data_IF_915141612266
#
_entry.id   IF_915141612266
#
_cell.length_a   1.000
_cell.length_b   1.000
_cell.length_c   1.000
_cell.angle_alpha   90.00
_cell.angle_beta   90.00
_cell.angle_gamma   90.00
#
_symmetry.space_group_name_H-M   'P 1'
#
loop_
_entity.id
_entity.type
_entity.pdbx_description
1 polymer ?
#
# COMPACT_ATOMS: atom_id res chain seq x y z
N UNK A 1 -1.75 -23.48 8.36
CA UNK A 1 -0.59 -22.74 7.89
C UNK A 1 -0.55 -22.88 6.43
N UNK A 2 -1.17 -23.65 5.89
CA UNK A 2 -1.29 -23.24 3.94
C UNK A 2 -2.19 -22.27 4.03
N UNK A 3 -3.30 -22.10 4.43
CA UNK A 3 -4.72 -21.50 4.29
C UNK A 3 -3.99 -19.64 5.15
N UNK A 4 -3.10 -19.92 5.89
CA UNK A 4 -2.78 -18.46 5.54
C UNK A 4 -1.47 -17.81 4.75
N UNK A 5 -0.82 -18.40 4.35
CA UNK A 5 -0.44 -17.96 2.91
C UNK A 5 -1.02 -17.79 1.63
N UNK A 6 -2.14 -18.57 1.52
CA UNK A 6 -2.78 -18.30 0.61
C UNK A 6 -3.89 -16.95 0.62
N UNK A 7 -4.57 -17.00 2.35
CA UNK A 7 -4.59 -15.28 2.46
C UNK A 7 -3.73 -14.24 1.95
N UNK A 8 -2.78 -14.71 2.82
CA UNK A 8 -1.33 -13.48 1.73
C UNK A 8 -0.98 -13.32 0.99
N UNK A 9 -1.17 -14.36 -0.40
CA UNK A 9 -0.94 -14.20 -1.80
C UNK A 9 -2.08 -13.61 -2.52
N UNK A 10 -3.31 -13.85 -1.62
CA UNK A 10 -4.32 -13.05 -1.99
C UNK A 10 -4.83 -11.68 -1.60
N UNK A 11 -4.45 -11.40 -0.81
CA UNK A 11 -4.06 -9.90 -0.34
C UNK A 11 -3.28 -9.21 -1.06
N UNK A 12 -2.25 -9.92 -0.95
CA UNK A 12 -1.10 -9.09 -1.95
C UNK A 12 -1.60 -8.97 -3.61
N UNK A 13 -1.79 -9.97 -4.35
CA UNK A 13 -2.28 -9.84 -5.35
C UNK A 13 -3.49 -8.62 -5.68
N UNK A 14 -4.59 -9.52 -4.67
CA UNK A 14 -6.01 -8.24 -4.90
C UNK A 14 -5.76 -6.36 -4.60
N UNK A 15 -4.44 -6.14 -3.85
CA UNK A 15 -3.78 -4.76 -3.59
C UNK A 15 -3.17 -4.50 -5.34
N UNK A 16 -2.52 -5.36 -6.00
CA UNK A 16 -1.62 -5.46 -6.98
C UNK A 16 -2.92 -5.05 -7.84
N UNK A 17 -3.95 -5.58 -8.29
CA UNK A 17 -5.12 -4.99 -9.02
C UNK A 17 -5.38 -3.67 -9.24
N UNK A 18 -4.93 -2.63 -8.46
CA UNK A 18 -5.65 -1.56 -8.37
C UNK A 18 -5.28 -0.61 -9.51
N UNK A 19 -4.00 -1.29 -10.36
CA UNK A 19 -4.19 -0.06 -12.18
C UNK A 19 -5.55 -0.97 -12.76
N UNK A 20 -5.45 -1.91 -12.42
CA UNK A 20 -6.57 -3.18 -13.48
C UNK A 20 -7.36 -1.90 -13.56
N UNK A 21 -8.60 -2.06 -12.24
CA UNK A 21 -9.48 -1.27 -12.36
C UNK A 21 -9.31 0.80 -13.01
N UNK A 22 -8.09 1.26 -12.18
CA UNK A 22 -7.90 2.14 -12.01
C UNK A 22 -8.02 2.93 -13.60
N UNK A 23 -7.03 2.17 -14.25
CA UNK A 23 -6.32 2.85 -15.92
C UNK A 23 -7.81 3.01 -16.72
N UNK A 24 -8.44 1.95 -16.81
CA UNK A 24 -9.86 2.02 -17.59
C UNK A 24 -11.05 3.01 -16.98
N UNK A 25 -11.03 3.19 -16.11
CA UNK A 25 -11.58 4.60 -15.40
C UNK A 25 -11.27 6.04 -16.28
N UNK A 26 -9.46 6.12 -15.75
CA UNK A 26 -8.83 7.29 -16.68
C UNK A 26 -8.49 7.11 -17.87
N UNK A 27 -8.49 6.25 -19.07
CA UNK A 27 -8.82 6.38 -19.98
C UNK A 27 -10.57 6.55 -20.79
N UNK A 28 -11.58 6.09 -19.50
CA UNK A 28 -12.86 7.29 -19.95
C UNK A 28 -12.61 8.94 -19.35
N UNK A 29 -11.34 9.30 -19.12
CA UNK A 29 -11.89 10.69 -18.76
C UNK A 29 -11.78 10.66 -17.39
N UNK A 30 -11.78 10.10 -16.13
CA UNK A 30 -12.44 10.18 -15.10
C UNK A 30 -11.01 11.09 -14.45
N UNK A 31 -11.51 11.94 -13.43
CA UNK A 31 -9.98 12.54 -12.59
C UNK A 31 -10.39 11.82 -11.42
N UNK A 32 -8.79 12.02 -10.95
CA UNK A 32 -8.02 11.21 -9.77
C UNK A 32 -9.19 10.94 -8.62
N UNK A 33 -9.21 12.33 -8.51
CA UNK A 33 -10.55 12.79 -7.50
C UNK A 33 -11.95 12.11 -7.41
N UNK A 34 -12.32 12.17 -8.32
CA UNK A 34 -13.51 11.38 -8.83
C UNK A 34 -13.53 9.93 -8.75
N UNK A 35 -12.40 8.84 -9.07
CA UNK A 35 -12.09 7.82 -8.96
C UNK A 35 -11.81 7.26 -7.19
N UNK A 36 -10.87 8.50 -6.42
CA UNK A 36 -10.95 7.97 -5.17
C UNK A 36 -11.97 8.26 -4.08
N UNK A 37 -12.49 9.46 -4.80
CA UNK A 37 -13.78 9.24 -3.93
C UNK A 37 -14.73 8.31 -4.00
N UNK A 38 -15.42 7.54 -5.02
CA UNK A 38 -16.03 6.47 -5.34
C UNK A 38 -15.34 5.32 -4.67
N UNK A 39 -14.44 4.84 -5.19
CA UNK A 39 -13.12 4.00 -4.11
C UNK A 39 -13.74 4.25 -2.54
N UNK A 40 -13.21 4.97 -1.93
CA UNK A 40 -13.22 5.56 -0.69
C UNK A 40 -14.84 5.41 -0.49
N UNK A 41 -15.32 5.89 -0.30
CA UNK A 41 -17.18 5.91 -0.44
C UNK A 41 -17.87 4.48 -0.42
N UNK A 42 -17.36 3.64 -1.30
CA UNK A 42 -18.14 2.23 -1.52
C UNK A 42 -17.14 1.23 -0.46
N UNK A 43 -15.58 2.03 -0.14
CA UNK A 43 -15.03 0.83 0.51
C UNK A 43 -15.76 1.05 2.40
N UNK A 44 -16.13 2.55 2.43
CA UNK A 44 -16.93 2.75 3.82
C UNK A 44 -17.82 1.90 3.72
N UNK A 45 -18.53 1.74 2.61
CA UNK A 45 -20.17 0.88 2.89
C UNK A 45 -19.83 -0.45 3.74
N UNK A 46 -18.51 -1.05 2.34
CA UNK A 46 -18.54 -2.49 2.52
C UNK A 46 -17.59 -2.73 3.43
N UNK A 47 -16.69 -1.78 4.47
CA UNK A 47 -16.48 -2.48 5.79
C UNK A 47 -17.42 -1.50 6.95
N UNK A 48 -17.99 -1.00 6.89
CA UNK A 48 -19.34 -0.50 7.70
C UNK A 48 -19.80 -1.95 8.05
N UNK A 49 -20.54 -2.40 6.83
CA UNK A 49 -21.62 -3.94 6.79
C UNK A 49 -20.45 -4.91 7.12
N UNK A 50 -19.35 -5.23 7.07
CA UNK A 50 -18.17 -5.87 7.59
C UNK A 50 -18.38 -5.93 9.71
N UNK A 51 -18.17 -4.96 9.82
CA UNK A 51 -18.45 -4.59 10.83
C UNK A 51 -19.11 -4.55 11.57
N UNK A 52 -20.62 -4.58 10.99
CA UNK A 52 -21.62 -4.97 12.08
C UNK A 52 -21.99 -6.83 11.92
N UNK A 53 -21.45 -7.30 10.44
CA UNK A 53 -21.36 -8.45 10.58
C UNK A 53 -20.50 -9.38 11.63
N UNK A 54 -19.44 -8.49 11.99
CA UNK A 54 -18.58 -9.10 12.53
C UNK A 54 -18.93 -8.76 13.94
N UNK A 55 -19.78 -7.87 14.81
CA UNK A 55 -20.71 -7.44 15.30
C UNK A 55 -19.56 -6.73 16.54
N UNK A 56 -18.75 -5.98 16.05
CA UNK A 56 -18.20 -4.66 15.93
C UNK A 56 -18.74 -3.58 16.53
N UNK A 57 -18.59 -2.60 17.73
CA UNK A 57 -19.11 -1.79 18.16
C UNK A 57 -18.42 -0.13 17.13
N UNK A 58 -19.32 0.15 16.88
CA UNK A 58 -18.68 1.65 16.28
C UNK A 58 -18.34 2.61 17.36
N UNK A 59 -18.42 2.61 17.98
CA UNK A 59 -18.12 3.72 19.36
C UNK A 59 -16.79 3.60 19.23
N UNK A 60 -16.21 5.10 19.29
CA UNK A 60 -15.03 5.19 19.28
C UNK A 60 -14.35 5.82 20.77
N UNK A 61 -13.31 5.63 21.66
CA UNK A 61 -13.01 6.48 22.11
C UNK A 61 -12.67 7.78 21.68
N UNK A 62 -12.61 8.81 22.56
CA UNK A 62 -12.31 10.42 22.09
C UNK A 62 -10.96 10.37 22.04
N UNK A 63 -9.44 9.29 22.73
CA UNK A 63 -8.87 9.46 22.57
C UNK A 63 -8.12 9.02 21.07
N UNK A 64 -8.80 8.29 20.61
CA UNK A 64 -8.51 7.50 19.11
C UNK A 64 -9.25 8.51 18.02
N UNK A 65 -10.21 9.50 18.25
CA UNK A 65 -10.44 10.13 17.36
C UNK A 65 -9.44 10.69 16.43
N UNK A 66 -8.94 11.62 16.98
CA UNK A 66 -7.65 12.61 16.79
C UNK A 66 -6.46 11.92 15.86
N UNK A 67 -6.12 10.62 16.25
CA UNK A 67 -5.05 9.96 15.89
C UNK A 67 -5.19 9.43 14.82
N UNK A 68 -6.84 8.68 14.52
CA UNK A 68 -7.83 8.05 13.17
C UNK A 68 -7.54 8.99 11.79
N UNK A 69 -8.46 10.25 12.66
CA UNK A 69 -7.92 11.57 11.45
C UNK A 69 -6.99 12.09 11.06
N UNK A 70 -5.79 11.61 11.70
CA UNK A 70 -4.38 11.93 11.43
C UNK A 70 -4.48 10.97 10.22
N UNK A 71 -4.27 9.03 10.73
CA UNK A 71 -3.62 8.55 10.02
C UNK A 71 -4.45 7.61 8.77
N UNK A 72 -5.93 8.56 8.86
CA UNK A 72 -6.61 8.81 7.92
C UNK A 72 -6.17 9.75 6.42
N UNK A 73 -5.54 10.51 6.80
CA UNK A 73 -5.50 11.86 5.75
C UNK A 73 -3.96 10.85 5.65
N UNK A 74 -3.13 10.78 6.11
CA UNK A 74 -1.77 9.92 5.45
C UNK A 74 -2.26 9.21 4.69
N UNK A 75 -3.02 8.14 5.28
CA UNK A 75 -3.58 6.88 4.16
C UNK A 75 -4.35 7.38 2.55
N UNK A 76 -4.85 8.25 2.86
CA UNK A 76 -5.39 9.18 1.43
C UNK A 76 -4.80 9.53 0.60
N UNK A 77 -3.89 10.52 1.55
CA UNK A 77 -2.59 11.79 0.31
C UNK A 77 -1.71 10.44 0.05
N UNK A 78 -1.82 9.36 0.66
CA UNK A 78 -0.54 8.53 -0.02
C UNK A 78 -1.60 7.88 -1.61
N UNK A 79 -2.57 7.13 -1.48
CA UNK A 79 -4.07 6.76 -2.39
C UNK A 79 -3.13 7.78 -3.39
N UNK A 80 -3.77 8.92 -2.98
CA UNK A 80 -3.66 10.28 -4.24
C UNK A 80 -2.97 10.45 -4.72
N UNK A 81 -1.51 10.62 -3.66
CA UNK A 81 -0.24 10.41 -4.59
C UNK A 81 0.33 9.10 -5.65
N UNK A 82 -0.31 7.93 -5.03
CA UNK A 82 0.29 7.03 -6.15
C UNK A 82 -0.67 7.12 -7.46
N UNK A 83 -2.02 7.03 -6.94
CA UNK A 83 -2.68 7.41 -8.21
C UNK A 83 -2.86 8.58 -9.23
N UNK A 84 -2.26 10.13 -8.66
CA UNK A 84 -1.84 10.91 -9.38
C UNK A 84 -0.38 10.59 -10.56
N UNK A 85 0.25 9.48 -9.78
CA UNK A 85 1.65 9.13 -10.29
C UNK A 85 1.65 8.19 -11.78
N UNK A 86 -0.10 7.43 -12.05
CA UNK A 86 -0.53 7.04 -12.81
C UNK A 86 -0.93 7.83 -14.26
N UNK A 87 -0.68 9.10 -14.03
CA UNK A 87 -0.90 9.79 -15.15
C UNK A 87 0.81 9.97 -15.94
N UNK A 88 1.51 9.90 -15.18
CA UNK A 88 2.86 9.97 -15.47
C UNK A 88 3.87 9.08 -15.66
N UNK A 89 3.76 7.91 -15.32
CA UNK A 89 4.38 6.87 -15.52
C UNK A 89 3.55 5.59 -15.40
N UNK A 90 4.15 4.48 -16.34
CA UNK A 90 3.62 3.10 -16.38
C UNK A 90 2.78 2.64 -14.59
N UNK A 91 2.16 2.31 -14.47
CA UNK A 91 1.10 2.29 -13.16
C UNK A 91 2.42 0.40 -12.41
N UNK A 92 2.41 -0.35 -13.40
CA UNK A 92 3.17 -1.04 -12.82
C UNK A 92 4.92 -1.08 -12.31
N UNK A 93 5.47 -0.39 -12.87
CA UNK A 93 6.94 0.99 -12.15
C UNK A 93 5.96 1.53 -11.04
N UNK A 94 5.05 2.37 -11.41
CA UNK A 94 4.88 3.15 -9.75
C UNK A 94 4.77 1.87 -8.59
N UNK A 95 3.78 1.02 -8.86
CA UNK A 95 3.05 0.25 -7.70
C UNK A 95 4.79 -0.16 -7.24
N UNK A 96 5.88 -0.75 -8.14
CA UNK A 96 7.48 -1.52 -7.76
C UNK A 96 8.19 -0.21 -6.50
N UNK A 97 7.75 0.87 -7.19
CA UNK A 97 8.94 1.74 -6.34
C UNK A 97 7.46 1.87 -5.07
N UNK A 98 6.45 2.46 -5.00
CA UNK A 98 5.42 2.32 -3.56
C UNK A 98 5.99 1.04 -2.70
N UNK A 99 6.16 0.07 -3.04
CA UNK A 99 6.88 -1.40 -2.68
C UNK A 99 8.13 -0.77 -1.74
N UNK A 100 9.05 0.11 -1.77
CA UNK A 100 9.66 0.77 -1.00
C UNK A 100 9.72 1.28 0.19
N UNK A 101 8.09 1.44 0.46
CA UNK A 101 7.88 1.70 1.77
C UNK A 101 8.07 1.49 3.43
N UNK A 102 8.50 -0.45 3.07
CA UNK A 102 9.24 -0.78 3.93
C UNK A 102 10.42 -0.56 4.81
N UNK A 103 11.10 -0.27 3.73
CA UNK A 103 12.42 0.45 3.77
C UNK A 103 12.65 1.81 4.41
N UNK A 104 11.47 2.92 3.78
CA UNK A 104 11.25 3.75 4.89
C UNK A 104 10.94 3.77 5.78
N UNK A 105 9.65 2.44 6.46
CA UNK A 105 9.54 2.14 7.67
C UNK A 105 11.03 2.17 8.55
N UNK A 106 11.59 1.31 7.93
CA UNK A 106 13.27 1.10 8.98
C UNK A 106 14.24 2.14 8.96
N UNK A 107 13.83 2.81 7.99
CA UNK A 107 14.73 4.24 8.42
C UNK A 107 14.12 5.05 9.34
N UNK A 108 12.94 5.36 9.44
CA UNK A 108 12.09 5.92 10.29
C UNK A 108 11.96 5.52 11.67
N UNK A 109 12.25 4.41 12.11
CA UNK A 109 12.12 3.66 13.09
C UNK A 109 13.65 3.75 13.74
N UNK A 110 14.65 3.48 13.09
CA UNK A 110 15.91 3.96 13.39
C UNK A 110 16.33 5.55 13.65
N UNK A 111 15.91 6.28 12.68
CA UNK A 111 16.11 7.86 12.90
C UNK A 111 15.53 8.05 14.40
N UNK A 112 14.09 8.14 14.46
CA UNK A 112 13.04 8.59 15.40
C UNK A 112 13.03 7.67 16.63
N UNK A 113 12.93 6.38 16.73
CA UNK A 113 12.85 5.79 17.48
C UNK A 113 14.18 4.60 18.20
N UNK A 114 15.01 5.11 17.34
CA UNK A 114 16.47 4.82 18.13
C UNK A 114 16.83 3.30 18.14
N UNK A 115 15.82 2.62 17.21
CA UNK A 115 16.30 1.27 16.73
C UNK A 115 17.37 0.95 16.27
N UNK A 116 18.35 -0.23 16.29
CA UNK A 116 19.21 -0.35 16.12
C UNK A 116 19.40 -0.84 14.02
N UNK A 117 19.71 -0.07 13.44
CA UNK A 117 20.04 -0.40 11.85
C UNK A 117 20.97 -1.62 12.01
N UNK A 118 20.75 -3.03 11.45
CA UNK A 118 21.82 -3.78 10.87
C UNK A 118 22.54 -3.47 9.25
N UNK A 119 23.37 -3.68 9.70
CA UNK A 119 23.98 -3.98 8.21
C UNK A 119 23.38 -4.20 6.87
N UNK A 120 22.36 -5.49 7.46
CA UNK A 120 21.30 -6.07 6.24
C UNK A 120 20.47 -4.84 6.20
N UNK A 121 20.08 -3.78 7.08
CA UNK A 121 19.11 -2.54 6.82
C UNK A 121 19.54 -1.82 5.86
N UNK A 122 21.33 -1.82 6.39
CA UNK A 122 21.88 -0.43 5.56
C UNK A 122 22.08 -1.12 3.93
N UNK A 123 22.52 -2.40 4.01
CA UNK A 123 22.66 -2.95 2.40
C UNK A 123 21.31 -2.85 1.72
N UNK A 124 20.05 -3.45 2.42
CA UNK A 124 18.71 -3.28 1.88
C UNK A 124 18.39 -1.81 1.38
N UNK A 125 18.46 -0.78 1.73
CA UNK A 125 18.26 0.93 1.62
C UNK A 125 19.40 1.14 0.52
N UNK A 126 20.69 0.46 0.19
CA UNK A 126 21.55 0.96 -0.83
C UNK A 126 20.98 0.17 -1.88
N UNK A 127 20.40 -0.94 -1.59
CA UNK A 127 19.99 -1.51 -2.87
C UNK A 127 18.57 -0.90 -3.65
N UNK A 128 17.73 -0.67 -2.47
CA UNK A 128 16.65 -0.41 -3.35
C UNK A 128 16.75 0.83 -3.57
N UNK A 129 17.35 1.89 -2.99
CA UNK A 129 18.07 3.20 -4.29
C UNK A 129 18.61 2.81 -5.37
N UNK A 130 19.58 2.15 -5.51
CA UNK A 130 20.26 1.59 -6.79
C UNK A 130 19.12 1.13 -7.81
N UNK A 131 18.16 -0.02 -7.01
CA UNK A 131 16.63 0.02 -7.87
C UNK A 131 15.89 1.00 -8.27
N UNK A 132 15.56 1.89 -7.59
CA UNK A 132 15.14 3.06 -7.98
C UNK A 132 15.57 3.80 -9.11
N UNK A 133 16.77 4.17 -8.77
CA UNK A 133 18.03 4.80 -10.06
C UNK A 133 18.18 4.25 -11.51
N UNK A 134 18.18 3.21 -11.48
CA UNK A 134 17.76 1.92 -12.26
C UNK A 134 16.56 2.30 -13.14
N UNK A 135 15.57 2.42 -12.14
CA UNK A 135 13.94 2.56 -12.76
C UNK A 135 13.76 3.92 -13.49
N UNK A 136 14.44 5.55 -13.08
CA UNK A 136 14.51 6.61 -13.26
C UNK A 136 15.14 6.33 -14.79
N UNK A 137 16.41 5.60 -15.19
CA UNK A 137 16.78 6.06 -16.59
C UNK A 137 16.34 5.37 -17.27
N UNK A 138 14.68 4.25 -17.37
CA UNK A 138 13.76 4.01 -18.18
C UNK A 138 14.28 3.33 -19.04
N UNK A 139 14.21 2.94 -20.25
CA UNK A 139 14.86 2.71 -21.69
C UNK A 139 15.76 2.72 -22.09
N UNK A 140 16.28 3.99 -21.63
CA UNK A 140 17.54 4.39 -22.49
C UNK A 140 17.20 5.70 -23.01
N UNK A 141 16.25 5.41 -23.98
CA UNK A 141 15.44 7.02 -24.70
C UNK A 141 15.05 8.23 -24.05
N UNK A 142 14.27 7.69 -23.01
CA UNK A 142 13.67 8.99 -22.24
C UNK A 142 13.47 8.19 -20.92
N UNK A 143 13.84 9.25 -19.81
CA UNK A 143 14.22 8.89 -18.01
C UNK A 143 12.68 8.58 -17.91
N UNK A 144 12.23 7.66 -16.77
CA UNK A 144 10.69 8.15 -16.40
C UNK A 144 10.70 9.81 -15.85
N UNK A 145 9.17 10.00 -15.86
CA UNK A 145 8.83 11.13 -15.14
C UNK A 145 9.48 11.91 -13.68
N UNK A 146 9.98 12.66 -13.91
CA UNK A 146 10.54 12.55 -11.91
C UNK A 146 9.48 13.31 -11.67
N UNK A 147 8.22 13.87 -11.76
CA UNK A 147 7.69 14.08 -11.09
C UNK A 147 6.23 13.03 -10.66
N UNK A 148 6.13 11.96 -11.66
CA UNK A 148 5.80 10.38 -11.24
C UNK A 148 6.75 9.85 -10.18
N UNK A 149 7.67 9.83 -10.18
CA UNK A 149 8.73 9.09 -9.48
C UNK A 149 8.66 9.98 -8.02
N UNK A 150 8.43 11.20 -7.85
CA UNK A 150 8.23 12.26 -6.50
C UNK A 150 6.54 11.82 -5.98
N UNK A 151 5.77 11.84 -6.76
CA UNK A 151 4.50 11.31 -6.26
C UNK A 151 4.41 10.02 -5.34
N UNK A 152 5.16 9.06 -6.41
CA UNK A 152 5.46 7.92 -5.36
C UNK A 152 6.54 7.57 -4.28
N UNK A 153 7.29 8.39 -4.40
CA UNK A 153 7.99 8.42 -2.82
C UNK A 153 7.39 9.41 -1.92
N UNK A 154 6.89 10.35 -2.24
CA UNK A 154 5.95 10.90 -1.24
C UNK A 154 4.44 9.71 -0.93
N UNK A 155 4.01 8.85 -1.89
CA UNK A 155 2.74 8.22 -1.00
C UNK A 155 3.54 6.94 -0.42
N UNK A 156 4.51 6.50 -0.77
CA UNK A 156 5.30 5.49 -0.07
C UNK A 156 5.42 5.87 1.34
N UNK A 157 6.41 7.39 1.36
CA UNK A 157 6.97 8.21 2.55
C UNK A 157 5.36 8.35 3.65
N UNK A 158 4.38 8.66 3.10
CA UNK A 158 3.02 9.06 3.58
C UNK A 158 2.84 7.46 4.58
N UNK A 159 2.68 6.45 3.65
CA UNK A 159 2.23 5.40 3.54
C UNK A 159 2.57 4.66 4.56
N UNK A 160 4.50 4.97 4.87
CA UNK A 160 5.17 4.24 5.99
C UNK A 160 4.97 5.27 7.27
N UNK A 161 4.89 6.24 7.16
CA UNK A 161 4.22 7.39 8.49
C UNK A 161 2.86 6.79 9.06
N UNK A 162 2.17 6.08 7.92
CA UNK A 162 0.70 5.95 8.68
C UNK A 162 1.29 4.74 9.22
N UNK A 163 2.03 3.50 8.84
CA UNK A 163 2.01 2.51 9.82
C UNK A 163 2.91 2.41 10.43
N UNK A 164 3.82 3.24 10.84
CA UNK A 164 4.66 3.73 12.42
C UNK A 164 4.07 4.07 13.11
N UNK A 165 3.15 5.61 12.32
CA UNK A 165 2.04 5.72 13.65
C UNK A 165 0.80 4.74 13.98
N UNK A 166 -0.29 3.80 13.53
CA UNK A 166 -0.64 2.74 13.60
C UNK A 166 0.07 1.97 15.05
N UNK A 167 1.34 1.95 14.33
CA UNK A 167 2.19 0.57 15.23
C UNK A 167 2.67 1.69 16.49
N UNK A 168 2.46 2.73 16.58
CA UNK A 168 3.24 3.79 18.12
C UNK A 168 2.38 4.07 18.94
N UNK A 169 0.74 4.46 17.99
CA UNK A 169 -0.45 5.24 18.99
C UNK A 169 -1.13 3.89 20.14
N UNK A 170 -2.56 4.44 20.29
CA UNK A 170 -3.37 3.97 20.73
C UNK A 170 -4.10 3.19 19.52
N UNK A 171 -4.01 3.02 18.26
CA UNK A 171 -4.74 2.55 17.13
C UNK A 171 -4.35 0.94 17.55
N UNK A 172 -2.74 0.84 17.85
CA UNK A 172 -2.28 -0.45 17.79
C UNK A 172 -3.42 -1.47 18.55
N UNK A 173 -4.52 -1.08 19.42
CA UNK A 173 -5.05 -2.22 19.61
C UNK A 173 -6.33 -2.15 19.47
N UNK A 174 -6.42 -1.67 18.25
CA UNK A 174 -8.33 -1.69 17.58
C UNK A 174 -7.95 -2.84 16.84
N UNK A 175 -9.50 -3.51 16.62
CA UNK A 175 -9.49 -4.06 15.65
C UNK A 175 -9.11 -3.88 13.95
N UNK A 176 -8.17 -4.49 13.31
CA UNK A 176 -8.06 -4.71 11.85
C UNK A 176 -9.45 -3.30 10.93
N UNK A 177 -10.16 -4.17 10.90
CA UNK A 177 -11.83 -3.44 10.36
C UNK A 177 -12.13 -2.24 10.65
N UNK A 178 -11.94 -2.22 12.06
CA UNK A 178 -12.29 -1.43 12.58
C UNK A 178 -10.94 0.29 12.28
N UNK A 179 -9.99 0.01 12.50
CA UNK A 179 -8.82 0.90 11.92
C UNK A 179 -9.65 1.41 10.55
N UNK A 180 -9.25 0.60 9.66
CA UNK A 180 -9.48 0.80 8.30
C UNK A 180 -10.64 1.54 7.87
N UNK A 181 -11.90 1.10 8.35
CA UNK A 181 -13.17 1.83 7.70
C UNK A 181 -12.81 2.88 8.30
N UNK A 182 -12.44 3.61 9.60
CA UNK A 182 -12.30 4.98 10.42
C UNK A 182 -11.15 5.70 9.22
N UNK A 183 -10.11 4.94 9.18
CA UNK A 183 -9.02 5.74 8.41
C UNK A 183 -9.47 5.64 7.10
N UNK A 184 -10.21 5.15 6.56
CA UNK A 184 -11.20 5.35 4.97
C UNK A 184 -11.71 5.86 4.77
N UNK A 185 -13.05 6.11 5.83
CA UNK A 185 -13.73 7.12 6.30
C UNK A 185 -13.53 8.52 6.57
N UNK A 186 -12.78 8.77 7.50
CA UNK A 186 -11.74 9.99 7.64
C UNK A 186 -11.31 10.71 6.31
N UNK A 187 -10.24 9.97 5.91
CA UNK A 187 -9.90 9.84 4.21
C UNK A 187 -10.57 10.67 3.23
N UNK A 188 -12.06 10.07 3.06
CA UNK A 188 -12.70 10.53 2.14
C UNK A 188 -12.60 11.69 2.09
N UNK A 189 -13.00 13.12 3.36
CA UNK A 189 -12.81 14.08 2.86
C UNK A 189 -11.91 14.78 2.72
N UNK A 190 -10.82 14.20 2.43
CA UNK A 190 -9.92 14.46 1.04
C UNK A 190 -10.27 14.67 -0.11
N UNK A 191 -10.92 13.65 -0.46
CA UNK A 191 -11.52 13.76 -1.72
C UNK A 191 -12.53 14.28 -1.89
N UNK A 192 -13.69 14.54 -1.07
CA UNK A 192 -14.41 15.82 -0.86
C UNK A 192 -14.26 16.88 -1.10
N UNK A 193 -13.18 17.66 -0.23
CA UNK A 193 -13.10 18.86 -0.02
C UNK A 193 -12.23 19.07 -2.05
N UNK A 194 -11.42 18.08 -2.05
CA UNK A 194 -10.34 18.40 -3.49
C UNK A 194 -11.56 18.14 -4.81
N UNK A 195 -12.79 17.63 -4.70
CA UNK A 195 -13.78 17.99 -5.41
C UNK A 195 -14.93 19.13 -5.43
N UNK A 196 -14.30 20.21 -4.66
CA UNK A 196 -15.42 20.97 -4.06
C UNK A 196 -16.59 20.94 -3.63
N UNK A 197 -16.63 20.01 -2.75
CA UNK A 197 -17.84 19.38 -1.71
C UNK A 197 -18.48 18.48 -2.67
N UNK A 198 -17.95 17.54 -3.57
CA UNK A 198 -18.52 17.13 -4.68
C UNK A 198 -19.07 17.32 -5.77
N UNK A 199 -18.89 18.89 -5.76
CA UNK A 199 -19.51 20.08 -7.25
C UNK A 199 -18.99 19.36 -8.34
N UNK A 200 -17.82 19.12 -7.97
CA UNK A 200 -17.16 18.52 -9.89
C UNK A 200 -16.89 16.87 -9.76
N UNK A 201 -17.68 16.48 -9.01
CA UNK A 201 -17.99 15.01 -8.74
C UNK A 201 -18.52 14.72 -10.33
N UNK A 202 -17.70 13.44 -10.64
CA UNK A 202 -17.76 13.54 -12.34
C UNK A 202 -18.82 11.75 -12.39
N UNK A 203 -19.49 11.80 -13.64
CA UNK A 203 -21.02 10.60 -13.35
C UNK A 203 -20.14 9.77 -14.10
N UNK A 204 -20.34 8.15 -13.79
CA UNK A 204 -19.27 7.45 -13.89
C UNK A 204 -20.50 6.83 -15.48
N UNK A 205 -19.54 7.25 -16.38
CA UNK A 205 -20.21 7.22 -17.94
C UNK A 205 -21.01 5.82 -18.05
N UNK A 206 -20.40 4.53 -17.57
CA UNK A 206 -20.95 3.48 -18.51
C UNK A 206 -21.33 2.19 -17.42
N UNK A 207 -21.93 1.32 -17.48
CA UNK A 207 -21.95 0.08 -16.24
C UNK A 207 -20.98 -0.57 -16.50
N UNK A 208 -19.80 -0.70 -16.87
CA UNK A 208 -18.87 -1.81 -17.24
C UNK A 208 -17.96 -0.65 -16.18
N UNK A 209 -17.82 0.76 -16.27
CA UNK A 209 -16.82 1.22 -15.55
C UNK A 209 -17.14 1.42 -13.95
N UNK A 210 -18.63 1.45 -13.72
CA UNK A 210 -19.57 0.79 -12.49
C UNK A 210 -18.83 -0.52 -12.04
N UNK A 211 -18.65 -1.62 -12.62
CA UNK A 211 -18.28 -2.69 -12.52
C UNK A 211 -16.40 -1.93 -11.76
N UNK A 212 -16.02 -1.12 -12.43
CA UNK A 212 -13.81 -1.34 -12.32
C UNK A 212 -13.95 -0.45 -10.99
N UNK A 213 -15.13 0.44 -10.87
CA UNK A 213 -14.88 1.23 -9.59
C UNK A 213 -15.81 0.22 -8.23
N UNK A 214 -16.80 -0.81 -7.90
CA UNK A 214 -16.81 -1.15 -7.50
C UNK A 214 -15.89 -2.89 -6.82
N UNK A 215 -15.29 -3.11 -8.24
CA UNK A 215 -14.11 -3.79 -8.17
C UNK A 215 -13.06 -3.22 -7.76
N UNK A 216 -12.49 -2.00 -7.67
CA UNK A 216 -11.59 -1.34 -7.18
C UNK A 216 -11.75 -0.88 -5.37
N UNK A 217 -13.40 -1.04 -5.17
CA UNK A 217 -13.61 -0.62 -3.58
C UNK A 217 -13.70 -1.81 -3.03
N UNK A 218 -13.80 -3.06 -3.40
CA UNK A 218 -13.79 -4.56 -2.35
C UNK A 218 -12.36 -5.35 -3.06
N UNK A 219 -11.87 -5.62 -4.40
CA UNK A 219 -11.08 -6.46 -4.31
C UNK A 219 -9.63 -5.70 -3.85
N UNK A 220 -9.22 -4.37 -4.00
CA UNK A 220 -8.05 -3.98 -3.36
C UNK A 220 -7.98 -3.08 -2.28
N UNK A 221 -8.81 -3.52 -1.76
CA UNK A 221 -9.80 -2.65 -0.45
C UNK A 221 -9.60 -3.24 0.54
N UNK A 222 -11.30 -4.03 0.10
CA UNK A 222 -11.65 -4.82 0.74
C UNK A 222 -10.70 -5.85 1.70
N UNK A 223 -11.15 -6.96 0.43
CA UNK A 223 -10.70 -8.30 0.36
C UNK A 223 -9.18 -8.15 0.64
N UNK A 224 -8.50 -7.41 0.38
CA UNK A 224 -6.60 -7.07 0.74
C UNK A 224 -6.58 -7.21 1.67
N UNK A 225 -7.28 -6.46 2.55
CA UNK A 225 -7.35 -6.13 4.31
C UNK A 225 -7.52 -7.41 5.34
N UNK A 226 -9.02 -8.18 5.09
CA UNK A 226 -9.37 -8.91 5.28
C UNK A 226 -8.28 -10.02 5.27
N UNK A 227 -8.08 -10.22 3.59
CA UNK A 227 -6.69 -11.73 3.84
C UNK A 227 -5.40 -10.81 4.72
N UNK A 228 -5.11 -9.86 4.19
CA UNK A 228 -3.98 -9.56 5.12
C UNK A 228 -4.15 -9.69 6.65
N UNK A 229 -4.85 -9.29 7.25
CA UNK A 229 -5.61 -9.72 8.96
C UNK A 229 -5.60 -11.46 8.99
N UNK A 230 -6.17 -12.13 8.12
CA UNK A 230 -6.09 -13.75 8.26
C UNK A 230 -4.62 -14.25 8.04
N UNK A 231 -4.32 -13.26 6.93
CA UNK A 231 -2.65 -14.27 6.97
C UNK A 231 -1.76 -14.08 8.26
N UNK A 232 -1.60 -12.61 8.65
CA UNK A 232 -1.09 -12.20 9.82
C UNK A 232 -1.37 -13.46 11.46
N UNK A 233 -2.74 -13.17 11.17
CA UNK A 233 -3.39 -14.35 12.23
C UNK A 233 -2.65 -15.83 12.00
N UNK A 234 -2.63 -16.39 11.00
CA UNK A 234 -2.29 -17.26 10.87
C UNK A 234 -0.93 -17.72 10.56
N UNK A 235 -0.12 -17.03 10.17
CA UNK A 235 1.41 -17.51 9.39
C UNK A 235 2.34 -16.06 10.15
N UNK A 236 1.62 -14.97 10.96
CA UNK A 236 2.22 -14.11 11.23
C UNK A 236 2.66 -12.86 10.08
N UNK A 237 3.15 -11.66 10.84
CA UNK A 237 3.35 -10.56 10.13
C UNK A 237 4.73 -10.58 8.97
N UNK A 238 5.49 -11.25 9.48
CA UNK A 238 6.76 -11.72 8.98
C UNK A 238 6.60 -12.49 7.09
N UNK A 239 6.15 -13.41 7.46
CA UNK A 239 5.64 -14.27 6.32
C UNK A 239 4.45 -13.31 5.43
N UNK A 240 3.74 -12.53 5.80
CA UNK A 240 2.68 -11.70 5.09
C UNK A 240 3.41 -10.87 4.18
N UNK A 241 4.45 -9.77 4.93
CA UNK A 241 4.60 -8.99 4.47
C UNK A 241 5.77 -9.25 3.21
N UNK A 242 6.83 -10.87 3.68
CA UNK A 242 6.91 -11.31 2.14
C UNK A 242 5.99 -11.49 0.94
N UNK A 243 4.97 -12.17 1.55
CA UNK A 243 3.94 -12.20 0.23
C UNK A 243 3.59 -11.15 -0.43
N UNK A 244 3.83 -9.65 1.01
CA UNK A 244 3.49 -8.45 -0.24
C UNK A 244 4.30 -8.36 -1.30
N UNK A 245 5.39 -8.69 -1.63
CA UNK A 245 6.22 -8.83 -2.83
C UNK A 245 5.28 -9.38 -4.10
N UNK A 246 4.67 -9.84 -4.02
CA UNK A 246 3.58 -9.98 -4.78
C UNK A 246 2.40 -8.93 -5.25
N UNK A 247 2.43 -7.57 -4.71
CA UNK A 247 1.66 -6.73 -5.07
C UNK A 247 2.28 -5.96 -6.24
N UNK A 248 3.81 -5.73 -6.24
CA UNK A 248 3.88 -4.72 -7.75
C UNK A 248 4.53 -6.28 -8.84
N UNK A 249 4.48 -7.70 -8.80
CA UNK A 249 4.97 -8.23 -9.57
C UNK A 249 3.18 -9.09 -9.87
N UNK A 250 2.04 -8.38 -9.40
CA UNK A 250 0.38 -8.41 -9.99
C UNK A 250 0.23 -7.05 -10.77
N UNK A 251 0.78 -6.15 -10.23
CA UNK A 251 0.71 -4.80 -10.81
C UNK A 251 1.46 -4.91 -12.20
N UNK A 252 2.59 -5.63 -12.29
CA UNK A 252 3.40 -5.84 -13.67
C UNK A 252 2.75 -6.53 -14.46
N UNK A 253 1.94 -7.66 -14.01
CA UNK A 253 1.77 -8.52 -14.71
C UNK A 253 0.23 -8.17 -15.60
N UNK A 254 -0.48 -7.35 -14.88
CA UNK A 254 -1.62 -6.27 -15.42
C UNK A 254 -1.03 -5.38 -16.60
N UNK A 255 -0.15 -4.58 -16.34
CA UNK A 255 0.47 -3.70 -16.46
C UNK A 255 0.91 -4.10 -18.01
N UNK A 256 1.55 -4.94 -18.11
CA UNK A 256 2.34 -5.69 -19.12
C UNK A 256 1.15 -6.46 -20.46
N UNK A 257 0.13 -7.30 -19.71
CA UNK A 257 -0.76 -7.79 -20.39
C UNK A 257 -1.82 -7.24 -21.17
N UNK A 258 -2.45 -6.12 -20.65
CA UNK A 258 -3.31 -5.39 -20.89
C UNK A 258 -3.15 -3.84 -21.21
N UNK A 259 -2.22 -3.35 -20.43
CA UNK A 259 -1.94 -2.01 -20.63
C UNK A 259 -0.64 -2.02 -21.69
N UNK A 260 -0.22 -2.87 -21.85
CA UNK A 260 1.08 -2.81 -23.19
C UNK A 260 2.07 -1.91 -22.70
N UNK A 261 2.25 -2.24 -21.34
CA UNK A 261 3.35 -1.31 -20.74
C UNK A 261 5.21 -2.30 -20.68
N UNK A 262 6.01 -1.92 -21.37
CA UNK A 262 7.12 -1.99 -21.63
C UNK A 262 8.05 -2.63 -20.95
N UNK A 263 8.45 -3.57 -20.45
CA UNK A 263 9.35 -3.89 -19.73
C UNK A 263 10.79 -4.25 -20.30
N UNK A 264 12.01 -3.34 -20.41
CA UNK A 264 13.02 -3.61 -20.69
C UNK A 264 13.63 -4.52 -19.63
N UNK A 265 15.03 -5.04 -19.98
CA UNK A 265 15.72 -5.96 -19.06
C UNK A 265 16.34 -5.30 -18.21
N UNK A 266 16.63 -3.79 -18.20
CA UNK A 266 17.06 -2.84 -17.31
C UNK A 266 15.93 -2.40 -16.46
N UNK A 267 14.91 -2.14 -16.72
CA UNK A 267 13.47 -1.68 -15.69
C UNK A 267 13.35 -3.78 -14.67
N UNK A 268 13.54 -4.49 -15.61
CA UNK A 268 13.80 -5.85 -14.81
C UNK A 268 14.50 -6.05 -13.69
N UNK A 269 15.86 -5.60 -14.00
CA UNK A 269 17.20 -5.77 -12.88
C UNK A 269 16.58 -4.87 -11.72
N UNK A 270 15.93 -3.39 -11.93
CA UNK A 270 15.85 -2.73 -10.87
C UNK A 270 14.54 -2.67 -9.86
N UNK A 271 13.27 -3.50 -10.67
CA UNK A 271 12.38 -4.22 -10.03
C UNK A 271 12.67 -5.28 -8.87
N UNK A 272 13.32 -6.15 -9.81
CA UNK A 272 14.19 -7.34 -8.91
C UNK A 272 14.86 -7.01 -7.46
N UNK A 273 15.59 -5.80 -7.97
CA UNK A 273 16.77 -4.99 -6.73
C UNK A 273 15.70 -4.29 -5.38
N UNK A 274 14.56 -4.00 -5.85
CA UNK A 274 13.48 -3.60 -4.91
C UNK A 274 13.16 -4.37 -4.04
N UNK A 275 12.69 -5.46 -4.78
CA UNK A 275 11.85 -6.62 -4.11
C UNK A 275 12.71 -7.37 -3.68
N UNK A 276 14.36 -7.53 -3.70
CA UNK A 276 14.85 -8.47 -3.14
C UNK A 276 15.77 -7.27 -1.77
N UNK A 277 15.69 -6.31 -1.87
CA UNK A 277 15.73 -5.27 -1.13
C UNK A 277 14.99 -5.48 0.20
N UNK A 278 13.60 -5.34 -0.15
CA UNK A 278 12.63 -5.28 0.92
C UNK A 278 12.52 -6.49 1.29
N UNK A 279 12.67 -7.60 0.93
CA UNK A 279 12.56 -9.07 1.26
C UNK A 279 13.66 -9.46 2.10
N UNK A 280 14.86 -8.64 1.94
CA UNK A 280 15.79 -8.61 2.48
C UNK A 280 15.86 -7.90 4.54
N UNK A 281 15.29 -6.71 4.09
CA UNK A 281 14.79 -6.08 5.59
C UNK A 281 13.74 -7.05 6.20
N UNK A 282 12.63 -7.54 5.62
CA UNK A 282 11.70 -7.95 6.20
C UNK A 282 12.43 -9.32 7.22
N UNK A 283 13.02 -10.23 6.75
CA UNK A 283 13.65 -11.22 6.95
C UNK A 283 14.93 -11.06 7.97
N UNK A 284 15.45 -9.92 7.68
CA UNK A 284 16.46 -9.23 8.77
C UNK A 284 15.98 -9.47 9.81
N UNK A 285 14.69 -8.63 10.07
CA UNK A 285 14.33 -8.23 11.28
C UNK A 285 13.42 -9.51 12.17
N UNK A 286 13.29 -10.52 11.50
CA UNK A 286 12.64 -11.74 11.80
C UNK A 286 14.12 -12.30 12.46
N UNK A 287 14.87 -12.55 12.05
CA UNK A 287 16.27 -13.01 12.18
C UNK A 287 16.84 -12.69 13.19
N UNK A 288 17.09 -11.36 13.64
CA UNK A 288 17.11 -10.83 14.85
C UNK A 288 16.65 -11.11 15.85
N UNK A 289 15.47 -10.61 15.75
CA UNK A 289 13.90 -11.11 16.74
C UNK A 289 14.30 -12.84 17.33
N UNK A 290 14.60 -13.37 16.55
CA UNK A 290 14.61 -14.72 16.85
C UNK A 290 16.01 -15.53 17.65
N UNK A 291 17.00 -14.54 16.75
CA UNK A 291 18.40 -14.88 18.16
C UNK A 291 18.42 -13.76 19.44
N UNK A 292 17.65 -13.06 19.29
CA UNK A 292 17.50 -12.20 20.60
C UNK A 292 16.75 -13.35 21.84
N UNK A 293 15.48 -13.54 21.15
CA UNK A 293 14.75 -14.84 21.97
C UNK A 293 15.55 -16.22 22.88
N UNK A 294 16.32 -16.81 21.43
CA UNK A 294 17.29 -17.81 21.99
C UNK A 294 18.21 -17.15 22.90
N UNK A 295 18.83 -16.34 22.63
CA UNK A 295 20.36 -15.52 23.85
C UNK A 295 19.69 -15.25 25.16
N UNK A 296 18.26 -14.81 25.22
CA UNK A 296 17.28 -14.92 26.52
C UNK A 296 17.19 -16.16 26.90
N UNK A 297 16.83 -17.19 26.12
CA UNK A 297 16.86 -18.33 26.56
C UNK A 297 17.93 -19.40 27.03
N UNK A 298 18.88 -19.03 26.44
CA UNK A 298 20.56 -19.72 26.98
C UNK A 298 20.95 -19.11 28.78
N UNK A 299 20.48 -18.04 28.59
CA UNK A 299 20.86 -17.11 29.69
C UNK A 299 20.18 -17.65 31.12
N UNK A 300 19.09 -18.48 31.33
CA UNK A 300 18.16 -18.56 32.17
C UNK A 300 19.03 -20.08 32.48
#
# INVERSE_FOLDING_TARGET
KTKGFIYGAIAAASYGMNPLFTLPLYAAGMSVDTVLFYRYAFAVIVLGVLMKLQGQSFTLRKADILPLVIMGLLFSFSSLLLFMSYNYMDAGIASTILFVYPVMVAVIMGAFFKEKISAITVFSILLALSGIALLYQGDGNKPLSTVGIIFVLLSSLSYAIYIVGVNRSSLKTLPTTKLTFYAILFGLSVYIVRLNFCTELQIIPSPLLWADVLALAILPTAVSLICTALAIQSIGSTPTAILGALEPVTALFFGVLLFHEKLTPRLMVGILMIITAVTLIIIGKSLIKKMSVLLQISKK
#
